data_IF_659801331473
#
_entry.id   IF_659801331473
#
_cell.length_a   1.000
_cell.length_b   1.000
_cell.length_c   1.000
_cell.angle_alpha   90.00
_cell.angle_beta   90.00
_cell.angle_gamma   90.00
#
_symmetry.space_group_name_H-M   'P 1'
#
loop_
_entity.id
_entity.type
_entity.pdbx_description
1 polymer ?
#
# COMPACT_ATOMS: atom_id res chain seq x y z
N UNK A 1 -1.92 22.23 33.45
CA UNK A 1 -1.57 21.19 34.14
C UNK A 1 -2.83 19.71 33.84
N UNK A 2 -2.09 19.29 32.70
CA UNK A 2 -2.47 17.99 32.22
C UNK A 2 -2.92 16.89 33.44
N UNK A 3 -4.20 17.14 32.86
CA UNK A 3 -4.50 15.88 33.53
C UNK A 3 -4.55 14.78 32.81
N UNK A 4 -3.62 13.68 32.49
CA UNK A 4 -3.77 12.55 32.21
C UNK A 4 -3.73 11.59 33.52
N UNK A 5 -4.99 11.08 34.09
CA UNK A 5 -5.26 9.98 34.53
C UNK A 5 -3.96 9.20 34.95
N UNK A 6 -3.75 8.96 35.86
CA UNK A 6 -2.20 7.69 36.41
C UNK A 6 -3.04 6.11 35.30
N UNK A 7 -4.24 6.33 35.39
CA UNK A 7 -4.85 5.08 34.89
C UNK A 7 -4.67 5.36 33.06
N UNK A 8 -4.94 6.84 32.92
CA UNK A 8 -4.78 6.63 31.31
C UNK A 8 -2.97 6.60 30.54
N UNK A 9 -2.28 6.66 31.70
CA UNK A 9 -0.69 6.54 31.43
C UNK A 9 -0.48 5.08 31.70
N UNK A 10 -0.73 4.26 32.22
CA UNK A 10 -0.86 2.97 32.23
C UNK A 10 -1.34 2.43 31.10
N UNK A 11 -2.46 2.50 30.86
CA UNK A 11 -3.45 1.69 29.21
C UNK A 11 -2.73 2.53 27.53
N UNK A 12 -2.13 3.72 28.10
CA UNK A 12 -1.13 3.77 26.75
C UNK A 12 0.41 3.07 26.72
N UNK A 13 0.93 2.73 27.99
CA UNK A 13 1.82 2.33 28.01
C UNK A 13 1.84 1.06 27.48
N UNK A 14 0.16 -0.08 28.32
CA UNK A 14 0.27 -1.43 27.69
C UNK A 14 -0.31 -1.59 26.62
N UNK A 15 -0.49 -0.22 25.74
CA UNK A 15 -0.65 0.00 24.06
C UNK A 15 0.35 -0.08 23.41
N UNK A 16 1.46 0.34 23.54
CA UNK A 16 2.93 0.43 23.24
C UNK A 16 2.96 -0.82 23.30
N UNK A 17 3.43 -1.34 24.30
CA UNK A 17 4.00 -2.84 24.33
C UNK A 17 3.72 -3.75 23.68
N UNK A 18 2.20 -3.27 23.12
CA UNK A 18 1.74 -4.38 22.10
C UNK A 18 1.91 -4.17 20.90
N UNK A 19 2.50 -2.61 20.98
CA UNK A 19 3.51 -2.56 19.47
C UNK A 19 2.01 -1.58 19.14
N UNK A 20 1.32 -0.99 19.29
CA UNK A 20 0.20 0.01 19.03
C UNK A 20 0.94 1.57 19.29
N UNK A 21 0.93 2.05 18.27
CA UNK A 21 1.30 3.74 18.51
C UNK A 21 -0.51 4.21 19.29
N UNK A 22 -0.37 4.46 20.72
CA UNK A 22 -1.31 4.95 21.56
C UNK A 22 -1.23 6.55 21.93
N UNK A 23 -1.47 7.58 21.18
CA UNK A 23 -1.59 8.75 21.95
C UNK A 23 -3.03 9.43 22.30
N UNK A 24 -2.46 9.88 23.53
CA UNK A 24 -3.52 10.43 24.62
C UNK A 24 -4.81 11.74 24.36
N UNK A 25 -5.64 11.11 23.72
CA UNK A 25 -6.36 12.83 23.48
C UNK A 25 -6.12 13.57 24.82
N UNK A 26 -5.19 15.33 23.46
CA UNK A 26 -5.86 15.69 24.71
C UNK A 26 -7.03 16.66 24.20
N UNK A 27 -8.13 17.07 25.43
CA UNK A 27 -9.09 17.25 25.00
C UNK A 27 -9.64 18.55 24.41
N UNK A 28 -8.88 18.92 24.22
CA UNK A 28 -8.94 20.01 23.42
C UNK A 28 -8.45 20.64 21.81
N UNK A 29 -7.32 19.72 21.51
CA UNK A 29 -6.51 19.72 19.94
C UNK A 29 -7.10 18.05 19.36
N UNK A 30 -8.15 17.05 20.36
CA UNK A 30 -7.76 15.91 19.91
C UNK A 30 -8.49 15.35 18.30
N UNK A 31 -9.39 16.27 17.94
CA UNK A 31 -9.57 15.85 16.78
C UNK A 31 -8.51 16.51 15.28
N UNK A 32 -7.92 17.56 16.09
CA UNK A 32 -6.83 18.29 14.49
C UNK A 32 -5.42 17.37 14.82
N UNK A 33 -5.38 16.50 15.71
CA UNK A 33 -4.15 15.24 16.06
C UNK A 33 -4.28 14.59 14.93
N UNK A 34 -5.81 13.66 14.94
CA UNK A 34 -5.96 12.64 14.33
C UNK A 34 -6.27 12.65 12.99
N UNK A 35 -6.45 14.09 12.19
CA UNK A 35 -7.15 14.83 11.62
C UNK A 35 -5.34 14.93 10.57
N UNK A 36 -4.41 15.54 11.23
CA UNK A 36 -3.31 15.92 10.53
C UNK A 36 -2.77 14.23 10.68
N UNK A 37 -2.65 13.74 11.18
CA UNK A 37 -2.36 12.08 10.79
C UNK A 37 -2.64 11.52 9.43
N UNK A 38 -4.08 11.66 10.12
CA UNK A 38 -4.96 10.79 8.39
C UNK A 38 -4.14 11.36 7.42
N UNK A 39 -4.17 12.82 7.50
CA UNK A 39 -3.81 13.68 6.45
C UNK A 39 -2.51 13.26 6.10
N UNK A 40 -1.30 12.90 6.46
CA UNK A 40 -0.11 12.81 6.19
C UNK A 40 -0.10 11.45 5.71
N UNK A 41 -0.66 10.04 6.68
CA UNK A 41 -0.72 9.01 5.50
C UNK A 41 -1.23 8.88 4.58
N UNK A 42 -2.56 9.76 4.36
CA UNK A 42 -2.86 9.83 3.03
C UNK A 42 -1.85 10.56 1.85
N UNK A 43 -1.45 11.75 2.03
CA UNK A 43 -0.09 11.81 1.30
C UNK A 43 0.86 10.96 1.17
N UNK A 44 1.26 10.11 2.48
CA UNK A 44 2.41 9.24 2.19
C UNK A 44 2.35 8.19 1.12
N UNK A 45 0.78 7.84 1.30
CA UNK A 45 0.11 6.63 0.56
C UNK A 45 -0.03 6.88 -1.26
N UNK A 46 -0.25 8.09 -0.98
CA UNK A 46 -0.76 8.64 -2.41
C UNK A 46 0.98 8.69 -3.28
N UNK A 47 1.77 9.75 -2.65
CA UNK A 47 3.01 9.61 -3.35
C UNK A 47 3.76 7.63 -3.42
N UNK A 48 3.81 6.97 -2.82
CA UNK A 48 4.16 5.80 -3.05
C UNK A 48 3.48 5.05 -4.61
N UNK A 49 2.33 5.30 -4.18
CA UNK A 49 0.83 4.55 -5.31
C UNK A 49 1.91 5.66 -6.61
N UNK A 50 1.72 7.24 -6.67
CA UNK A 50 2.15 7.60 -8.11
C UNK A 50 4.11 7.19 -8.10
N UNK A 51 4.37 7.27 -7.24
CA UNK A 51 5.83 6.35 -7.22
C UNK A 51 6.18 4.74 -8.31
N UNK A 52 5.04 3.82 -7.43
CA UNK A 52 5.04 3.08 -7.92
C UNK A 52 4.38 2.65 -8.88
N UNK A 53 3.42 3.23 -9.24
CA UNK A 53 2.54 3.03 -10.78
C UNK A 53 3.22 3.63 -12.02
N UNK A 54 4.21 4.97 -11.56
CA UNK A 54 5.24 5.62 -12.81
C UNK A 54 6.61 4.42 -13.21
N UNK A 55 6.50 3.80 -12.21
CA UNK A 55 7.62 2.94 -12.32
C UNK A 55 7.01 1.72 -12.82
N UNK A 56 5.39 1.19 -12.35
CA UNK A 56 5.02 -0.24 -12.97
C UNK A 56 5.05 0.22 -14.18
N UNK A 57 4.00 1.21 -15.04
CA UNK A 57 4.05 0.93 -16.40
C UNK A 57 4.76 1.05 -17.24
N UNK A 58 6.09 1.49 -17.14
CA UNK A 58 7.15 1.24 -18.34
C UNK A 58 7.49 -0.43 -18.38
N UNK A 59 7.85 -0.78 -17.24
CA UNK A 59 8.17 -2.33 -16.93
C UNK A 59 7.00 -3.27 -17.54
N UNK A 60 5.78 -3.03 -17.45
CA UNK A 60 4.54 -3.36 -18.03
C UNK A 60 4.78 -3.49 -19.27
N UNK A 61 4.75 -1.99 -19.90
CA UNK A 61 4.56 -1.73 -20.93
C UNK A 61 5.95 -2.46 -22.35
N UNK A 62 7.15 -2.38 -21.70
CA UNK A 62 8.27 -3.26 -22.11
C UNK A 62 8.23 -4.75 -21.87
N UNK A 63 7.59 -5.22 -21.05
CA UNK A 63 7.50 -6.83 -21.05
C UNK A 63 6.43 -7.40 -21.88
N UNK A 64 5.14 -6.36 -22.05
CA UNK A 64 4.16 -6.95 -23.27
C UNK A 64 4.24 -6.38 -24.30
N UNK A 65 4.90 -5.30 -24.80
CA UNK A 65 5.38 -4.72 -26.47
C UNK A 65 6.78 -4.92 -26.43
N UNK A 66 6.53 -5.94 -27.93
CA UNK A 66 7.90 -5.75 -28.33
C UNK A 66 8.78 -5.04 -29.17
N UNK A 67 8.10 -4.38 -29.88
CA UNK A 67 8.98 -3.04 -30.11
C UNK A 67 9.53 -2.03 -29.09
N UNK A 68 9.18 -2.43 -27.88
CA UNK A 68 9.64 -1.64 -26.71
C UNK A 68 10.71 -2.60 -25.93
N UNK A 69 11.57 -3.46 -26.46
CA UNK A 69 12.05 -4.86 -26.15
C UNK A 69 13.53 -4.05 -26.67
N UNK A 70 14.35 -3.18 -26.06
CA UNK A 70 15.63 -2.93 -26.43
C UNK A 70 16.71 -3.48 -25.90
N UNK A 71 17.89 -3.82 -26.31
CA UNK A 71 19.05 -4.50 -26.05
C UNK A 71 18.92 -3.91 -24.33
N UNK A 72 19.05 -5.07 -23.47
CA UNK A 72 19.04 -4.34 -22.20
C UNK A 72 18.24 -3.94 -21.37
N UNK A 73 16.69 -3.85 -21.89
CA UNK A 73 15.34 -3.77 -21.26
C UNK A 73 14.99 -4.71 -19.76
N UNK A 74 16.12 -5.52 -19.71
CA UNK A 74 15.23 -6.52 -18.44
C UNK A 74 16.31 -5.52 -17.76
N UNK A 75 17.41 -5.04 -17.11
CA UNK A 75 18.26 -4.24 -16.57
C UNK A 75 17.18 -3.02 -16.02
N UNK A 76 16.88 -2.11 -17.52
CA UNK A 76 16.36 -1.09 -17.17
C UNK A 76 14.95 -1.40 -15.93
N UNK A 77 14.00 -2.61 -16.32
CA UNK A 77 12.96 -2.85 -15.75
C UNK A 77 13.43 -3.33 -14.49
N UNK A 78 14.61 -4.05 -14.10
CA UNK A 78 14.60 -4.07 -12.66
C UNK A 78 15.37 -2.51 -11.91
N UNK A 79 16.12 -2.32 -12.58
CA UNK A 79 15.87 -0.86 -11.86
C UNK A 79 15.16 0.41 -11.68
N UNK A 80 13.92 0.10 -12.40
CA UNK A 80 12.49 0.56 -12.12
C UNK A 80 11.87 -0.09 -11.28
N UNK A 81 11.98 -1.87 -10.91
CA UNK A 81 11.12 -2.27 -9.99
C UNK A 81 12.29 -2.20 -8.42
N UNK A 82 13.06 -2.01 -8.40
CA UNK A 82 13.83 -2.05 -7.32
C UNK A 82 13.01 -1.11 -6.40
N UNK A 83 12.99 0.34 -6.59
CA UNK A 83 12.11 1.59 -5.97
C UNK A 83 10.42 0.88 -5.54
N UNK A 84 10.24 0.35 -6.21
CA UNK A 84 8.66 -0.29 -6.17
C UNK A 84 8.66 -1.16 -5.34
N UNK A 85 9.90 -2.33 -5.07
CA UNK A 85 9.70 -3.56 -3.97
C UNK A 85 10.50 -2.95 -3.31
N UNK A 86 11.22 -2.25 -2.94
CA UNK A 86 11.71 -1.72 -1.49
C UNK A 86 11.11 -0.66 -1.06
N UNK A 87 10.65 0.49 -2.12
CA UNK A 87 10.41 1.71 -1.11
C UNK A 87 8.45 1.60 -1.01
N UNK A 88 8.23 1.40 -2.41
CA UNK A 88 6.48 1.18 -2.44
C UNK A 88 6.32 0.23 -1.96
N UNK A 89 6.65 -1.22 -1.64
CA UNK A 89 5.90 -2.19 -1.24
C UNK A 89 6.43 -1.74 0.71
N UNK A 90 7.29 -1.28 1.02
CA UNK A 90 7.49 -1.46 2.55
C UNK A 90 6.62 -1.16 3.66
N UNK A 91 5.36 -1.13 3.54
CA UNK A 91 4.55 -0.88 4.98
C UNK A 91 3.75 -2.34 4.99
N UNK A 92 3.85 -3.35 3.53
CA UNK A 92 3.42 -4.26 3.19
C UNK A 92 4.73 -5.27 3.99
N UNK A 93 6.15 -5.04 3.80
CA UNK A 93 7.03 -5.64 4.57
C UNK A 93 7.01 -5.67 6.06
N UNK A 94 6.83 -4.04 6.40
CA UNK A 94 6.82 -3.84 7.60
C UNK A 94 5.86 -4.46 8.55
N UNK A 95 4.62 -4.33 7.84
CA UNK A 95 3.67 -5.09 8.28
C UNK A 95 3.91 -6.76 8.29
N UNK A 96 4.08 -7.56 7.61
CA UNK A 96 4.20 -8.64 7.51
C UNK A 96 5.59 -9.12 8.65
N UNK A 97 6.34 -8.21 8.95
CA UNK A 97 7.81 -8.43 9.49
C UNK A 97 7.25 -8.34 11.03
N UNK A 98 6.37 -7.71 11.31
CA UNK A 98 5.72 -7.26 12.87
C UNK A 98 5.05 -8.35 12.91
N UNK A 99 4.18 -9.08 12.35
CA UNK A 99 3.11 -9.80 12.33
C UNK A 99 3.75 -11.52 12.24
N UNK A 100 4.41 -11.84 11.84
CA UNK A 100 5.70 -12.61 11.47
C UNK A 100 6.32 -13.11 12.52
N UNK A 101 6.70 -12.33 13.67
CA UNK A 101 7.34 -12.07 14.94
C UNK A 101 6.39 -12.47 16.45
N UNK A 102 4.99 -12.24 15.75
CA UNK A 102 4.12 -12.61 16.64
C UNK A 102 3.41 -13.86 16.12
N UNK A 103 3.57 -15.10 15.07
CA UNK A 103 3.44 -15.97 14.30
C UNK A 103 1.92 -15.80 13.83
N UNK A 104 1.46 -15.01 13.78
CA UNK A 104 0.16 -14.41 12.69
C UNK A 104 0.91 -14.26 11.36
N UNK A 105 0.06 -14.37 10.40
CA UNK A 105 0.08 -14.50 9.05
C UNK A 105 -0.92 -13.76 8.64
N UNK A 106 -0.77 -12.47 7.84
CA UNK A 106 -1.73 -11.67 7.58
C UNK A 106 -1.81 -11.56 5.77
N UNK A 107 -2.48 -11.00 4.82
CA UNK A 107 -2.87 -10.68 3.51
C UNK A 107 -1.23 -9.37 3.25
N UNK A 108 -1.19 -9.12 3.97
CA UNK A 108 0.47 -8.73 3.91
C UNK A 108 1.62 -9.22 3.69
N UNK A 109 2.24 -10.08 4.95
CA UNK A 109 2.81 -11.16 4.72
C UNK A 109 2.67 -12.27 3.43
N UNK A 110 1.47 -12.67 2.91
CA UNK A 110 1.40 -13.19 1.70
C UNK A 110 1.96 -11.86 0.62
N UNK A 111 1.50 -11.08 0.33
CA UNK A 111 2.27 -9.77 -0.26
C UNK A 111 3.69 -9.65 -0.50
N UNK A 112 4.29 -9.34 0.91
CA UNK A 112 5.26 -9.39 0.96
C UNK A 112 6.38 -10.82 0.88
N UNK A 113 5.92 -11.83 1.13
CA UNK A 113 6.84 -12.99 0.86
C UNK A 113 7.07 -13.14 -1.18
N UNK A 114 5.47 -12.70 -2.08
CA UNK A 114 4.97 -12.48 -3.34
C UNK A 114 6.09 -11.89 -3.99
N UNK A 115 6.27 -10.68 -2.99
CA UNK A 115 7.61 -10.10 -3.93
C UNK A 115 8.97 -10.15 -3.89
N UNK A 116 9.41 -10.85 -2.15
CA UNK A 116 10.18 -10.62 -2.49
C UNK A 116 11.13 -12.10 -3.03
N UNK A 117 10.00 -13.11 -3.46
CA UNK A 117 10.04 -14.01 -4.54
C UNK A 117 10.36 -14.09 -5.88
N UNK A 118 9.76 -13.17 -6.30
CA UNK A 118 9.23 -12.58 -7.97
C UNK A 118 10.82 -11.89 -7.58
N UNK A 119 11.17 -11.11 -6.63
CA UNK A 119 11.77 -9.91 -7.18
C UNK A 119 13.64 -11.05 -7.45
N UNK A 120 13.45 -11.88 -6.05
CA UNK A 120 14.85 -12.95 -6.06
C UNK A 120 14.92 -14.07 -6.93
N UNK A 121 13.79 -14.53 -7.84
CA UNK A 121 13.82 -14.92 -8.83
C UNK A 121 14.19 -14.20 -10.23
N UNK A 122 13.77 -13.38 -10.44
CA UNK A 122 14.11 -12.70 -11.68
C UNK A 122 15.25 -11.87 -11.10
N UNK A 123 16.17 -11.80 -9.92
CA UNK A 123 17.06 -11.54 -9.99
C UNK A 123 18.58 -12.26 -10.38
N UNK A 124 18.04 -13.86 -9.64
CA UNK A 124 18.79 -14.97 -10.07
C UNK A 124 18.57 -15.32 -11.63
N UNK A 125 17.16 -15.43 -12.00
CA UNK A 125 17.38 -15.31 -13.59
C UNK A 125 18.11 -14.30 -14.57
N UNK A 126 17.93 -12.92 -14.01
CA UNK A 126 19.01 -12.28 -14.34
C UNK A 126 21.16 -12.20 -14.38
N UNK A 127 21.06 -12.80 -13.37
CA UNK A 127 22.34 -12.58 -13.19
C UNK A 127 23.15 -14.24 -13.43
N UNK A 128 22.20 -15.51 -13.69
CA UNK A 128 22.95 -17.02 -13.42
C UNK A 128 22.19 -17.43 -14.70
N UNK A 129 20.51 -17.07 -14.85
CA UNK A 129 20.06 -17.52 -16.33
C UNK A 129 20.77 -16.70 -17.47
N UNK A 130 19.89 -17.05 -18.75
CA UNK A 130 20.45 -16.58 -20.11
C UNK A 130 19.17 -15.24 -20.36
N UNK A 131 18.30 -14.89 -19.10
CA UNK A 131 17.78 -14.06 -18.90
C UNK A 131 17.58 -12.10 -19.14
N UNK A 132 19.24 -12.27 -18.62
CA UNK A 132 19.96 -10.95 -18.86
C UNK A 132 20.71 -10.82 -20.34
N UNK A 133 20.81 -11.92 -20.91
CA UNK A 133 21.48 -11.62 -22.36
C UNK A 133 21.19 -10.76 -23.16
N UNK A 134 22.00 -9.89 -24.05
CA UNK A 134 21.49 -9.24 -25.01
C UNK A 134 20.79 -9.55 -26.49
N UNK A 135 19.53 -8.43 -26.38
CA UNK A 135 19.12 -9.38 -27.59
C UNK A 135 17.90 -10.18 -27.40
N UNK A 136 17.49 -10.62 -26.02
CA UNK A 136 16.70 -11.37 -25.73
C UNK A 136 15.30 -10.93 -25.37
N UNK A 137 14.51 -11.33 -25.92
CA UNK A 137 12.81 -10.93 -26.56
C UNK A 137 12.05 -11.79 -25.67
N UNK A 138 11.27 -11.38 -24.63
CA UNK A 138 10.05 -12.32 -23.95
C UNK A 138 8.96 -12.02 -25.32
N UNK A 139 8.39 -12.80 -25.27
CA UNK A 139 6.52 -13.26 -25.86
C UNK A 139 5.90 -13.60 -24.52
N UNK A 140 5.25 -12.35 -23.96
CA UNK A 140 4.24 -12.70 -22.93
C UNK A 140 3.02 -12.40 -23.87
N UNK A 141 2.35 -13.76 -24.44
CA UNK A 141 0.97 -13.48 -25.30
C UNK A 141 -0.16 -13.78 -24.10
N UNK A 142 -0.56 -12.68 -23.83
CA UNK A 142 -2.38 -12.80 -23.01
C UNK A 142 -3.16 -13.77 -23.55
N UNK A 143 -3.01 -14.19 -25.07
CA UNK A 143 -3.70 -15.25 -25.77
C UNK A 143 -3.48 -16.40 -26.36
N UNK A 144 -3.63 -17.43 -25.34
CA UNK A 144 -3.02 -18.87 -25.93
C UNK A 144 -3.00 -19.08 -27.78
N UNK A 145 -1.69 -19.26 -27.96
CA UNK A 145 -1.45 -19.42 -28.98
C UNK A 145 -2.38 -20.63 -29.49
N UNK A 146 -2.66 -20.89 -30.60
CA UNK A 146 -3.42 -21.84 -31.19
C UNK A 146 -2.60 -23.19 -31.50
N UNK A 147 -2.99 -24.03 -30.62
CA UNK A 147 -1.78 -24.90 -30.62
C UNK A 147 -1.14 -25.62 -32.43
N UNK A 148 -1.80 -25.15 -33.10
CA UNK A 148 -1.16 -25.27 -34.46
C UNK A 148 -0.44 -24.65 -34.80
N UNK A 149 0.28 -23.35 -33.96
CA UNK A 149 1.31 -22.49 -34.26
C UNK A 149 2.62 -23.11 -33.78
N UNK A 150 2.10 -23.68 -32.41
CA UNK A 150 3.39 -24.55 -31.60
C UNK A 150 4.08 -25.53 -32.79
N UNK A 151 3.49 -25.97 -33.25
CA UNK A 151 4.24 -26.97 -34.15
C UNK A 151 5.11 -26.86 -35.17
N UNK A 152 5.06 -25.52 -36.18
CA UNK A 152 5.35 -25.23 -36.91
C UNK A 152 6.54 -24.34 -36.97
N UNK A 153 6.95 -23.85 -35.37
CA UNK A 153 7.73 -23.02 -35.66
C UNK A 153 8.95 -23.53 -34.70
N UNK A 154 10.09 -24.13 -35.29
CA UNK A 154 10.93 -24.83 -34.30
C UNK A 154 12.36 -24.22 -34.01
N UNK A 155 12.63 -22.75 -34.63
CA UNK A 155 13.32 -21.36 -34.14
C UNK A 155 12.77 -21.12 -33.25
N UNK A 156 11.23 -20.88 -32.42
CA UNK A 156 11.47 -20.42 -31.06
C UNK A 156 11.71 -21.91 -29.86
N UNK A 157 13.25 -21.90 -30.13
CA UNK A 157 13.95 -22.56 -29.01
C UNK A 157 13.48 -21.97 -27.52
N UNK A 158 12.75 -22.80 -26.94
CA UNK A 158 12.03 -22.74 -25.98
C UNK A 158 12.68 -21.55 -25.00
N UNK A 159 12.33 -20.58 -24.54
CA UNK A 159 12.41 -20.11 -23.53
C UNK A 159 12.43 -21.02 -22.27
N UNK A 160 13.69 -21.04 -21.69
CA UNK A 160 13.78 -22.34 -20.72
C UNK A 160 13.20 -21.66 -19.54
N UNK A 161 12.57 -22.54 -18.44
CA UNK A 161 11.03 -21.68 -17.60
C UNK A 161 12.56 -20.97 -16.59
N UNK A 162 13.53 -21.01 -16.84
CA UNK A 162 14.35 -20.65 -15.88
C UNK A 162 14.91 -19.09 -16.62
N UNK A 163 14.20 -18.69 -17.77
CA UNK A 163 14.63 -17.35 -18.55
C UNK A 163 13.75 -16.49 -18.23
N UNK A 164 12.08 -16.95 -17.35
CA UNK A 164 11.37 -16.19 -17.07
C UNK A 164 11.19 -14.85 -16.01
N UNK A 165 11.14 -13.89 -16.42
CA UNK A 165 11.42 -12.21 -15.26
C UNK A 165 10.17 -12.23 -14.83
N UNK A 166 9.89 -12.17 -13.60
CA UNK A 166 8.42 -11.60 -12.86
C UNK A 166 8.55 -10.39 -12.07
N UNK A 167 9.65 -9.22 -12.62
CA UNK A 167 9.43 -7.75 -12.26
C UNK A 167 7.99 -6.89 -12.59
N UNK A 168 7.47 -7.29 -13.71
CA UNK A 168 6.24 -6.31 -14.07
C UNK A 168 5.18 -7.14 -13.06
N UNK A 169 4.85 -8.49 -12.59
CA UNK A 169 4.29 -8.79 -11.99
C UNK A 169 4.29 -8.38 -10.37
N UNK A 170 5.65 -8.60 -10.01
CA UNK A 170 5.76 -7.82 -8.89
C UNK A 170 5.46 -6.25 -8.75
N UNK A 171 5.92 -5.56 -9.97
CA UNK A 171 5.56 -4.19 -9.61
C UNK A 171 4.41 -3.90 -10.01
N UNK A 172 3.82 -4.67 -10.73
CA UNK A 172 1.89 -4.09 -11.06
C UNK A 172 1.03 -4.68 -9.68
N UNK A 173 1.57 -5.96 -9.15
CA UNK A 173 0.81 -6.16 -7.49
C UNK A 173 1.02 -5.08 -6.44
N UNK A 174 2.07 -4.34 -6.49
CA UNK A 174 2.44 -3.41 -5.21
C UNK A 174 1.82 -2.51 -5.75
N UNK A 175 1.74 -1.54 -6.96
CA UNK A 175 0.57 -0.78 -7.71
C UNK A 175 -0.69 -0.66 -7.39
N UNK A 176 -1.59 -1.41 -7.36
CA UNK A 176 -2.61 -2.27 -7.34
C UNK A 176 -3.18 -2.65 -5.69
N UNK A 177 -2.11 -3.40 -5.01
CA UNK A 177 -2.23 -2.44 -3.80
C UNK A 177 -2.64 -1.49 -2.76
N UNK A 178 -1.26 -0.83 -2.96
CA UNK A 178 -1.35 0.67 -2.94
C UNK A 178 -2.41 1.29 -3.03
N UNK A 179 -2.57 0.92 -4.62
CA UNK A 179 -4.50 1.93 -5.63
C UNK A 179 -5.45 1.49 -4.17
N UNK A 180 -5.52 0.21 -3.95
CA UNK A 180 -6.79 -0.22 -3.14
C UNK A 180 -6.76 0.67 -2.00
N UNK A 181 -4.87 0.32 -1.52
CA UNK A 181 -5.06 1.28 -0.08
C UNK A 181 -5.40 2.69 0.18
N UNK A 182 -5.15 3.01 -0.73
CA UNK A 182 -5.14 4.58 -1.13
C UNK A 182 -7.04 4.93 -1.45
N UNK A 183 -7.46 3.91 -1.84
CA UNK A 183 -9.14 4.42 -2.07
C UNK A 183 -9.94 3.68 -0.57
N UNK A 184 -9.62 2.81 -0.06
CA UNK A 184 -9.50 2.83 1.75
C UNK A 184 -9.53 3.67 2.47
N UNK A 185 -8.50 4.12 2.40
CA UNK A 185 -8.07 5.48 3.51
C UNK A 185 -9.04 6.42 2.83
N UNK A 186 -9.40 6.95 2.01
CA UNK A 186 -9.82 7.86 0.98
C UNK A 186 -11.43 7.98 1.50
N UNK A 187 -11.72 6.33 1.74
CA UNK A 187 -13.50 6.36 1.93
C UNK A 187 -13.71 6.41 2.98
N UNK A 188 -12.79 5.93 3.60
CA UNK A 188 -12.80 5.90 5.27
C UNK A 188 -12.88 7.65 5.86
N UNK A 189 -12.25 8.22 5.30
CA UNK A 189 -12.18 9.93 5.58
C UNK A 189 -13.66 10.72 4.99
N UNK A 190 -13.84 9.78 4.00
CA UNK A 190 -15.49 10.72 3.28
C UNK A 190 -16.74 10.23 4.81
N UNK A 191 -16.60 8.91 4.84
CA UNK A 191 -17.52 8.33 5.80
C UNK A 191 -17.69 9.34 6.40
N UNK A 192 -16.25 9.48 7.36
CA UNK A 192 -16.17 10.00 8.81
C UNK A 192 -16.73 11.36 8.70
N UNK A 193 -16.50 12.32 7.95
CA UNK A 193 -16.59 13.58 7.82
C UNK A 193 -18.13 13.75 7.60
N UNK A 194 -19.01 12.68 6.40
CA UNK A 194 -20.27 12.59 7.00
C UNK A 194 -20.90 12.62 7.95
N UNK A 195 -20.37 12.07 8.94
CA UNK A 195 -20.88 11.28 9.86
C UNK A 195 -20.70 12.70 10.97
N UNK A 196 -19.57 12.99 10.96
CA UNK A 196 -19.19 14.15 11.74
C UNK A 196 -19.93 15.63 11.60
N UNK A 197 -20.23 15.86 10.21
CA UNK A 197 -21.14 16.48 9.80
C UNK A 197 -22.74 16.55 10.62
N UNK A 198 -23.38 15.71 10.29
CA UNK A 198 -24.09 14.93 11.28
C UNK A 198 -24.59 15.30 12.73
N UNK A 199 -23.31 14.63 13.24
CA UNK A 199 -23.16 15.21 14.81
C UNK A 199 -22.80 16.28 15.40
N UNK A 200 -22.88 17.07 13.83
CA UNK A 200 -22.31 18.65 14.18
C UNK A 200 -23.67 20.13 13.94
N UNK A 201 -24.89 18.65 13.51
CA UNK A 201 -26.43 19.26 13.37
C UNK A 201 -27.14 19.07 14.58
N UNK A 202 -26.36 18.64 15.83
CA UNK A 202 -26.89 18.11 16.77
C UNK A 202 -27.48 19.78 17.58
N UNK A 203 -28.32 19.96 17.92
CA UNK A 203 -28.62 20.80 18.86
C UNK A 203 -26.86 21.53 20.20
N UNK A 204 -26.48 22.11 19.77
CA UNK A 204 -25.06 22.40 20.83
C UNK A 204 -25.94 23.36 21.39
N UNK A 205 -26.87 23.85 21.66
CA UNK A 205 -27.17 24.46 22.53
C UNK A 205 -28.89 23.69 23.29
N UNK A 206 -28.83 24.07 24.90
CA UNK A 206 -30.05 23.66 25.46
C UNK A 206 -30.83 24.91 26.16
N UNK A 207 -32.11 24.85 26.38
CA UNK A 207 -32.88 26.10 26.73
C UNK A 207 -32.96 25.32 28.42
N UNK A 208 -32.48 25.91 29.35
CA UNK A 208 -32.52 25.80 30.55
C UNK A 208 -33.56 26.67 31.75
N UNK A 209 -35.07 26.21 31.87
CA UNK A 209 -36.03 26.73 32.41
C UNK A 209 -35.29 26.68 34.02
N UNK A 210 -35.28 27.97 34.38
CA UNK A 210 -34.80 28.34 36.30
C UNK A 210 -35.19 29.66 36.56
N UNK A 211 -36.28 29.52 37.50
CA UNK A 211 -37.37 30.50 37.79
C UNK A 211 -37.93 30.95 36.96
N UNK A 212 -38.50 30.75 36.15
CA UNK A 212 -39.64 31.24 35.36
C UNK A 212 -38.61 31.72 34.42
N UNK A 213 -37.34 31.71 33.92
CA UNK A 213 -36.84 32.74 32.66
C UNK A 213 -35.99 31.43 31.77
N UNK A 214 -36.20 31.63 30.47
CA UNK A 214 -35.10 30.89 29.58
C UNK A 214 -33.62 31.52 29.31
N UNK A 215 -32.99 30.21 29.63
CA UNK A 215 -31.75 30.90 29.31
C UNK A 215 -30.99 30.11 28.07
N UNK A 216 -30.58 30.45 27.28
CA UNK A 216 -29.65 29.53 26.32
C UNK A 216 -28.50 28.65 26.97
N UNK A 217 -28.11 27.18 27.27
CA UNK A 217 -26.68 27.78 27.63
C UNK A 217 -26.18 25.99 26.94
N UNK A 218 -25.11 26.30 26.45
CA UNK A 218 -24.15 25.09 25.84
C UNK A 218 -24.69 23.44 26.61
N UNK A 219 -24.89 23.14 25.84
CA UNK A 219 -25.25 21.15 26.35
C UNK A 219 -23.72 21.01 27.02
N UNK A 220 -22.72 21.37 26.78
CA UNK A 220 -21.06 20.98 27.58
C UNK A 220 -21.48 21.51 28.65
N UNK A 221 -22.20 22.80 29.05
CA UNK A 221 -22.44 23.71 30.18
C UNK A 221 -23.45 22.41 31.22
N UNK A 222 -24.52 21.74 30.86
CA UNK A 222 -25.38 21.22 31.41
C UNK A 222 -24.58 19.57 32.39
#
# INVERSE_FOLDING_TARGET
SSGVSAEGASLIKTIEDLGYGAVAPKVEDGESTTEIATEAHLVDVRRRLAVSTVCALPVMLMSMIRPWQFDGWQWVSLVLALPVALWGAAPFHRSAWRNARHGATTMDTLVSLGVIAAMSWSLWALIFGNAGEIGMKMDMSLFPRSATSVMTDHSSMGTSPHDEIYLEVATTLVAFLLAGRYFEVRSRRRAGAALRSLLNLGSKEATLWRDGVETLIPIAAL
#
